data_IF_389583193066
#
_entry.id   IF_389583193066
#
_cell.length_a   1.000
_cell.length_b   1.000
_cell.length_c   1.000
_cell.angle_alpha   90.00
_cell.angle_beta   90.00
_cell.angle_gamma   90.00
#
_symmetry.space_group_name_H-M   'P 1'
#
loop_
_entity.id
_entity.type
_entity.pdbx_description
1 polymer ?
#
# COMPACT_ATOMS: atom_id res chain seq x y z
N UNK A 1 -34.79 -1.76 -22.36
CA UNK A 1 -33.54 -2.07 -22.62
C UNK A 1 -32.41 -2.02 -21.92
N UNK A 2 -32.11 -0.42 -21.74
CA UNK A 2 -31.18 0.42 -20.59
C UNK A 2 -31.42 -0.15 -18.97
N UNK A 3 -32.76 0.04 -19.11
CA UNK A 3 -33.53 -0.64 -16.75
C UNK A 3 -33.23 -2.14 -17.57
N UNK A 4 -33.85 -3.05 -18.00
CA UNK A 4 -33.82 -4.32 -18.46
C UNK A 4 -31.82 -5.05 -17.86
N UNK A 5 -31.19 -4.13 -18.58
CA UNK A 5 -29.90 -4.84 -18.54
C UNK A 5 -29.31 -4.19 -17.29
N UNK A 6 -29.42 -3.06 -16.66
CA UNK A 6 -28.98 -2.76 -15.13
C UNK A 6 -30.15 -3.83 -14.43
N UNK A 7 -31.18 -4.64 -14.41
CA UNK A 7 -31.57 -5.07 -13.39
C UNK A 7 -31.26 -6.59 -13.30
N UNK A 8 -30.80 -6.66 -14.91
CA UNK A 8 -30.82 -8.28 -14.84
C UNK A 8 -28.76 -8.38 -14.37
N UNK A 9 -27.97 -7.18 -14.71
CA UNK A 9 -26.63 -6.90 -13.91
C UNK A 9 -26.80 -7.26 -12.35
N UNK A 10 -27.87 -6.97 -11.35
CA UNK A 10 -28.04 -6.60 -10.58
C UNK A 10 -28.77 -7.90 -9.65
N UNK A 11 -29.47 -8.61 -10.70
CA UNK A 11 -29.59 -10.15 -10.49
C UNK A 11 -28.80 -10.88 -10.57
N UNK A 12 -27.87 -11.07 -11.42
CA UNK A 12 -26.41 -12.04 -11.65
C UNK A 12 -25.54 -11.51 -11.07
N UNK A 13 -25.52 -9.95 -10.31
CA UNK A 13 -24.04 -9.72 -9.01
C UNK A 13 -25.02 -10.24 -7.39
N UNK A 14 -26.52 -10.11 -7.71
CA UNK A 14 -26.90 -10.73 -6.14
C UNK A 14 -26.82 -12.70 -6.08
N UNK A 15 -27.03 -13.13 -7.13
CA UNK A 15 -26.63 -14.97 -7.44
C UNK A 15 -24.98 -14.67 -7.62
N UNK A 16 -23.88 -13.68 -7.86
CA UNK A 16 -21.95 -13.93 -7.58
C UNK A 16 -22.16 -13.43 -5.96
N UNK A 17 -22.92 -12.93 -5.51
CA UNK A 17 -22.37 -12.64 -4.10
C UNK A 17 -22.95 -14.16 -3.06
N UNK A 18 -23.54 -14.98 -3.78
CA UNK A 18 -23.67 -16.56 -3.29
C UNK A 18 -22.95 -17.48 -4.15
N UNK A 19 -21.63 -16.81 -4.62
CA UNK A 19 -21.06 -17.91 -5.32
C UNK A 19 -19.80 -17.89 -4.78
N UNK A 20 -20.04 -18.86 -3.53
CA UNK A 20 -18.72 -19.46 -2.64
C UNK A 20 -17.60 -19.90 -3.23
N UNK A 21 -17.81 -20.22 -4.03
CA UNK A 21 -16.30 -20.53 -4.91
C UNK A 21 -15.44 -19.29 -5.65
N UNK A 22 -15.77 -18.49 -5.62
CA UNK A 22 -15.28 -17.43 -6.10
C UNK A 22 -14.76 -16.59 -5.17
N UNK A 23 -15.39 -16.51 -4.16
CA UNK A 23 -15.02 -15.50 -3.02
C UNK A 23 -14.21 -16.30 -2.23
N UNK A 24 -14.13 -17.56 -1.88
CA UNK A 24 -13.23 -18.44 -1.22
C UNK A 24 -11.92 -18.44 -2.08
N UNK A 25 -11.58 -18.44 -3.59
CA UNK A 25 -10.65 -18.15 -4.26
C UNK A 25 -10.22 -17.01 -4.65
N UNK A 26 -10.74 -15.58 -3.49
CA UNK A 26 -10.10 -14.61 -3.27
C UNK A 26 -9.58 -14.52 -1.53
N UNK A 27 -10.38 -15.52 -1.04
CA UNK A 27 -9.87 -15.42 0.49
C UNK A 27 -8.65 -15.80 0.64
N UNK A 28 -8.33 -17.34 -0.27
CA UNK A 28 -7.21 -18.19 -0.33
C UNK A 28 -6.14 -17.25 -0.79
N UNK A 29 -6.38 -16.59 -2.00
CA UNK A 29 -5.40 -15.64 -2.47
C UNK A 29 -4.71 -14.75 -1.50
N UNK A 30 -5.86 -13.79 -0.88
CA UNK A 30 -5.41 -13.12 0.30
C UNK A 30 -4.90 -13.68 1.44
N UNK A 31 -4.88 -14.88 1.48
CA UNK A 31 -4.23 -15.87 2.52
C UNK A 31 -3.13 -15.85 1.91
N UNK A 32 -2.87 -16.55 0.79
CA UNK A 32 -1.39 -16.92 0.28
C UNK A 32 -0.40 -15.63 0.38
N UNK A 33 -1.05 -14.71 0.30
CA UNK A 33 -0.27 -13.20 -0.04
C UNK A 33 -0.35 -12.23 1.01
N UNK A 34 -1.11 -12.44 2.32
CA UNK A 34 -0.93 -11.82 3.40
C UNK A 34 0.44 -13.00 4.38
N UNK A 35 0.62 -14.15 3.85
CA UNK A 35 2.25 -14.40 4.89
C UNK A 35 3.41 -13.85 4.82
N UNK A 36 3.30 -12.70 3.64
CA UNK A 36 4.45 -12.26 3.35
C UNK A 36 4.55 -10.65 3.22
N UNK A 37 5.40 -10.28 3.35
CA UNK A 37 5.20 -8.45 2.44
C UNK A 37 6.12 -8.67 1.46
N UNK A 38 5.68 -7.31 0.74
CA UNK A 38 6.75 -7.00 -0.61
C UNK A 38 6.81 -5.64 -0.24
N UNK A 39 8.47 -5.39 -0.66
CA UNK A 39 8.63 -4.39 -0.90
C UNK A 39 8.75 -3.46 -1.87
N UNK A 40 7.94 -2.56 -2.89
CA UNK A 40 7.82 -2.13 -3.23
C UNK A 40 8.86 -0.56 -4.25
N UNK A 41 9.25 -0.62 -5.18
CA UNK A 41 9.64 0.86 -5.56
C UNK A 41 8.45 0.97 -7.31
N UNK A 42 8.32 1.97 -7.39
CA UNK A 42 7.17 2.32 -8.46
C UNK A 42 7.49 3.58 -9.11
N UNK A 43 7.60 3.28 -10.29
CA UNK A 43 7.36 4.77 -11.35
C UNK A 43 6.28 4.63 -11.83
N UNK A 44 5.65 6.14 -12.00
CA UNK A 44 4.28 6.31 -12.69
C UNK A 44 4.54 8.05 -13.65
N UNK A 45 3.94 7.67 -14.55
CA UNK A 45 3.20 9.15 -15.43
C UNK A 45 1.58 9.14 -15.38
N UNK A 46 1.46 10.22 -15.06
CA UNK A 46 0.15 10.75 -14.51
C UNK A 46 -0.62 11.05 -16.16
N UNK A 47 -1.47 10.39 -16.50
CA UNK A 47 -2.33 10.63 -17.55
C UNK A 47 -3.90 10.63 -17.26
N UNK A 48 -4.46 12.15 -17.59
CA UNK A 48 -5.65 13.09 -17.52
C UNK A 48 -6.23 13.44 -18.55
N UNK A 49 -7.85 13.45 -18.61
CA UNK A 49 -8.22 13.62 -19.32
C UNK A 49 -7.96 15.04 -20.64
N UNK A 50 -6.88 15.97 -20.16
CA UNK A 50 -6.51 17.05 -20.56
C UNK A 50 -5.09 16.34 -21.38
N UNK A 51 -4.88 15.09 -21.10
CA UNK A 51 -3.34 14.68 -21.83
C UNK A 51 -3.52 14.35 -23.43
N UNK A 52 -2.94 14.97 -24.30
CA UNK A 52 -3.21 14.81 -25.76
C UNK A 52 -2.82 13.20 -25.92
N UNK A 53 -3.45 12.90 -27.32
CA UNK A 53 -2.96 11.18 -27.69
C UNK A 53 -0.83 11.51 -27.84
N UNK A 54 -0.50 12.78 -28.47
CA UNK A 54 1.56 12.81 -28.94
C UNK A 54 2.44 12.76 -27.25
N UNK A 55 1.50 13.15 -25.95
CA UNK A 55 2.03 12.88 -24.71
C UNK A 55 1.84 11.65 -24.45
N UNK A 56 0.88 11.01 -24.41
CA UNK A 56 0.40 9.44 -24.49
C UNK A 56 1.59 8.61 -24.91
N UNK A 57 1.93 8.99 -26.03
CA UNK A 57 3.09 7.87 -27.06
C UNK A 57 4.42 8.37 -26.06
N UNK A 58 4.83 9.41 -25.59
CA UNK A 58 5.74 10.05 -24.97
C UNK A 58 6.13 9.34 -23.87
N UNK A 59 4.70 9.49 -22.87
CA UNK A 59 4.59 8.84 -21.74
C UNK A 59 4.87 7.34 -21.66
N UNK A 60 4.59 6.63 -22.34
CA UNK A 60 4.78 5.50 -22.76
C UNK A 60 5.85 4.34 -23.01
N UNK A 61 6.51 5.53 -23.96
CA UNK A 61 7.73 5.19 -24.44
C UNK A 61 9.06 5.61 -23.24
N UNK A 62 8.80 6.97 -22.36
CA UNK A 62 9.47 7.34 -21.08
C UNK A 62 9.36 5.83 -20.39
N UNK A 63 8.24 5.22 -20.03
CA UNK A 63 8.66 4.11 -19.23
C UNK A 63 8.57 2.26 -19.77
N UNK A 64 8.66 2.56 -20.82
CA UNK A 64 9.68 1.71 -21.91
C UNK A 64 11.20 1.81 -21.15
N UNK A 65 11.83 2.60 -21.58
CA UNK A 65 12.94 2.31 -21.18
C UNK A 65 13.10 2.90 -19.88
N UNK A 66 12.62 3.37 -18.57
CA UNK A 66 12.69 2.34 -17.46
C UNK A 66 12.85 1.14 -17.18
N UNK A 67 11.76 0.35 -17.81
CA UNK A 67 11.82 -1.29 -18.20
C UNK A 67 13.00 -1.49 -18.44
N UNK A 68 13.17 -1.04 -19.47
CA UNK A 68 14.60 -1.24 -19.92
C UNK A 68 16.39 -1.42 -19.24
N UNK A 69 15.85 -0.18 -18.73
CA UNK A 69 17.19 0.52 -17.33
C UNK A 69 16.91 -0.87 -16.26
N UNK A 70 15.60 -0.97 -15.74
CA UNK A 70 15.70 -1.90 -14.90
C UNK A 70 16.24 -3.56 -15.25
N UNK A 71 15.19 -3.67 -16.61
CA UNK A 71 16.01 -4.94 -16.69
C UNK A 71 17.82 -5.37 -17.14
N UNK A 72 17.93 -4.09 -17.28
CA UNK A 72 19.39 -3.91 -17.52
C UNK A 72 20.40 -4.27 -16.33
N UNK A 73 19.81 -4.27 -14.96
CA UNK A 73 20.09 -4.39 -13.74
C UNK A 73 20.39 -3.16 -12.39
N UNK A 74 19.68 -1.89 -13.68
CA UNK A 74 19.99 -0.92 -12.54
C UNK A 74 19.52 -0.70 -11.61
N UNK A 75 19.73 -0.07 -10.26
CA UNK A 75 18.93 0.06 -8.99
C UNK A 75 19.12 1.56 -8.95
N UNK A 76 19.74 3.05 -9.22
CA UNK A 76 19.36 3.52 -8.94
C UNK A 76 18.59 4.41 -9.24
N UNK A 77 17.25 3.97 -8.69
CA UNK A 77 15.60 4.29 -9.03
C UNK A 77 15.63 5.78 -9.47
N UNK A 78 15.98 6.31 -8.91
CA UNK A 78 15.70 8.05 -8.41
C UNK A 78 16.42 8.77 -9.65
N UNK A 79 17.68 8.66 -10.02
CA UNK A 79 18.54 8.57 -10.78
C UNK A 79 17.72 7.97 -12.77
N UNK A 80 17.55 6.91 -12.52
CA UNK A 80 16.71 6.26 -13.55
C UNK A 80 15.43 7.52 -14.15
N UNK A 81 15.27 7.65 -12.95
CA UNK A 81 13.43 8.29 -13.00
C UNK A 81 14.36 10.06 -13.22
N UNK A 82 14.98 10.29 -12.94
CA UNK A 82 15.67 11.55 -13.76
C UNK A 82 16.49 12.01 -14.84
N UNK A 83 17.15 10.86 -15.29
CA UNK A 83 17.36 10.91 -16.88
C UNK A 83 16.41 10.64 -17.63
N UNK A 84 15.69 9.60 -17.23
CA UNK A 84 14.82 9.34 -18.29
C UNK A 84 13.98 10.82 -18.46
N UNK A 85 13.07 11.38 -17.32
CA UNK A 85 12.70 12.77 -17.55
C UNK A 85 13.32 13.64 -18.04
N UNK A 86 14.51 13.86 -18.25
CA UNK A 86 14.82 14.99 -18.84
C UNK A 86 15.43 14.95 -20.61
N UNK A 87 15.00 13.21 -21.02
CA UNK A 87 15.12 13.06 -21.87
C UNK A 87 14.13 12.85 -22.63
N UNK A 88 13.17 11.96 -22.60
CA UNK A 88 11.84 11.45 -22.88
C UNK A 88 10.92 12.41 -22.10
N UNK A 89 10.30 12.12 -21.14
CA UNK A 89 9.07 12.55 -20.60
C UNK A 89 8.73 12.60 -19.03
N UNK A 90 8.71 13.67 -18.77
CA UNK A 90 8.25 13.74 -16.87
C UNK A 90 7.87 12.45 -16.42
N UNK A 91 8.62 11.90 -15.91
CA UNK A 91 8.17 10.69 -14.93
C UNK A 91 8.27 10.93 -13.05
N UNK A 92 7.00 10.55 -12.46
CA UNK A 92 7.57 10.91 -10.92
C UNK A 92 7.71 9.20 -10.20
N UNK A 93 8.38 8.99 -9.57
CA UNK A 93 8.76 7.86 -8.93
C UNK A 93 8.87 8.05 -7.45
N UNK A 94 8.83 6.65 -6.93
CA UNK A 94 9.02 6.56 -5.15
C UNK A 94 9.11 5.09 -4.46
N UNK A 95 9.64 5.38 -3.38
CA UNK A 95 9.70 3.66 -2.70
C UNK A 95 8.01 3.67 -2.41
N UNK A 96 7.36 3.03 -2.68
CA UNK A 96 6.10 2.61 -1.58
C UNK A 96 6.19 1.67 0.00
N UNK A 97 7.64 1.37 -0.21
CA UNK A 97 7.83 0.17 1.47
C UNK A 97 7.12 -1.01 0.88
N UNK A 98 6.96 -1.54 2.39
CA UNK A 98 6.90 -2.69 2.52
C UNK A 98 4.75 -3.06 2.38
N UNK A 99 4.15 -4.14 1.36
CA UNK A 99 3.05 -3.59 1.31
C UNK A 99 2.38 -5.11 1.47
N UNK A 100 1.00 -5.44 2.31
CA UNK A 100 0.05 -6.58 2.42
C UNK A 100 -0.61 -7.05 1.46
N UNK A 101 -1.36 -7.78 1.79
CA UNK A 101 -2.59 -7.97 1.04
C UNK A 101 -3.48 -7.14 1.60
N UNK A 102 -4.52 -6.23 0.81
CA UNK A 102 -5.14 -5.41 0.42
C UNK A 102 -5.00 -3.85 0.91
N UNK A 103 -3.28 -3.25 1.04
CA UNK A 103 -2.88 -2.49 0.90
C UNK A 103 -2.93 -1.75 -0.29
N UNK A 104 -2.67 -2.11 -1.67
CA UNK A 104 -3.12 -1.86 -2.64
C UNK A 104 -4.14 -1.67 -3.61
N UNK A 105 -4.63 -1.08 -4.20
CA UNK A 105 -5.84 -1.60 -5.59
C UNK A 105 -5.11 -3.15 -6.11
N UNK A 106 -6.66 -3.93 -6.02
CA UNK A 106 -6.29 -5.19 -6.48
C UNK A 106 -5.34 -5.49 -7.51
N UNK A 107 -5.44 -4.90 -9.23
CA UNK A 107 -5.15 -4.71 -10.06
C UNK A 107 -3.69 -4.61 -9.98
N UNK A 108 -3.15 -3.73 -9.10
CA UNK A 108 -1.59 -3.65 -8.90
C UNK A 108 -1.33 -4.98 -7.97
N UNK A 109 -1.72 -5.23 -6.52
CA UNK A 109 -1.87 -6.20 -6.10
C UNK A 109 -1.07 -7.12 -7.11
N UNK A 110 -1.91 -7.69 -8.00
CA UNK A 110 -2.14 -8.72 -8.67
C UNK A 110 -0.88 -8.96 -10.09
N UNK A 111 -0.52 -7.36 -10.07
CA UNK A 111 0.78 -7.09 -10.96
C UNK A 111 2.23 -7.78 -9.79
N UNK A 112 2.31 -6.97 -8.36
CA UNK A 112 3.54 -6.99 -7.55
C UNK A 112 3.55 -8.49 -6.97
N UNK A 113 2.75 -9.60 -7.00
CA UNK A 113 2.89 -10.45 -6.48
C UNK A 113 3.61 -11.76 -7.18
N UNK A 114 3.41 -11.58 -8.35
CA UNK A 114 3.57 -12.03 -9.68
C UNK A 114 4.93 -12.05 -9.85
N UNK A 115 5.34 -10.85 -9.24
CA UNK A 115 6.81 -10.60 -9.81
C UNK A 115 8.05 -11.42 -8.86
N UNK A 116 8.96 -11.85 -9.74
CA UNK A 116 9.53 -11.71 -8.25
C UNK A 116 9.95 -11.22 -8.14
N UNK A 117 11.96 -11.85 -6.72
CA UNK A 117 12.86 -10.85 -5.98
C UNK A 117 13.27 -10.25 -6.84
N UNK A 118 13.47 -8.67 -7.09
CA UNK A 118 14.80 -8.50 -8.34
C UNK A 118 13.80 -8.17 -10.02
N UNK A 119 12.76 -8.68 -9.68
CA UNK A 119 11.78 -8.27 -11.07
C UNK A 119 11.02 -7.09 -10.71
N UNK A 120 10.96 -6.37 -12.12
CA UNK A 120 10.29 -5.38 -12.61
C UNK A 120 8.99 -5.74 -13.39
N UNK A 121 7.88 -5.35 -12.96
CA UNK A 121 7.05 -5.36 -13.94
C UNK A 121 6.62 -4.84 -15.74
N UNK A 122 5.81 -5.46 -16.34
CA UNK A 122 5.72 -4.33 -17.63
C UNK A 122 4.92 -3.05 -17.61
N UNK A 123 4.99 -2.51 -18.24
CA UNK A 123 4.22 -1.40 -18.47
C UNK A 123 2.67 -1.48 -18.19
N UNK A 124 1.75 -1.21 -17.11
CA UNK A 124 0.29 -1.14 -16.85
C UNK A 124 -0.20 0.28 -16.91
N UNK A 125 -1.50 0.18 -17.71
CA UNK A 125 -2.07 1.15 -18.06
C UNK A 125 -2.97 1.41 -16.90
N UNK A 126 -3.78 2.44 -16.21
CA UNK A 126 -5.03 2.35 -15.46
C UNK A 126 -5.72 3.89 -16.11
N UNK A 127 -6.82 4.09 -15.08
CA UNK A 127 -7.25 5.27 -15.51
C UNK A 127 -6.46 6.85 -15.17
N UNK A 128 -5.60 6.52 -14.13
CA UNK A 128 -4.74 7.65 -13.29
C UNK A 128 -3.63 7.38 -14.31
N UNK A 129 -3.43 6.88 -14.94
CA UNK A 129 -1.79 7.05 -16.02
C UNK A 129 -0.96 5.46 -16.26
N UNK A 130 0.09 5.63 -16.41
CA UNK A 130 1.08 4.32 -16.82
C UNK A 130 2.06 4.11 -15.40
N UNK A 131 2.16 2.94 -15.35
CA UNK A 131 2.89 2.31 -14.04
C UNK A 131 4.07 1.36 -14.34
N UNK A 132 4.49 1.03 -13.30
CA UNK A 132 5.64 0.30 -13.30
C UNK A 132 6.25 -0.10 -11.96
N UNK A 133 5.97 -1.49 -11.43
CA UNK A 133 6.24 -2.02 -10.51
C UNK A 133 7.50 -2.75 -9.98
N UNK A 134 8.37 -2.48 -9.32
CA UNK A 134 9.56 -3.16 -8.54
C UNK A 134 9.81 -3.74 -7.43
N UNK A 135 9.93 -5.39 -7.18
CA UNK A 135 9.75 -5.84 -6.47
C UNK A 135 10.97 -5.65 -5.56
N UNK A 136 11.48 -5.11 -4.53
CA UNK A 136 12.73 -4.93 -4.43
C UNK A 136 13.40 -5.61 -3.45
N UNK A 137 12.48 -6.68 -2.51
CA UNK A 137 13.10 -7.73 -1.47
C UNK A 137 11.52 -8.02 -0.67
N UNK A 138 11.40 -9.01 -0.31
CA UNK A 138 10.60 -9.51 0.48
C UNK A 138 10.73 -10.50 1.80
N UNK A 139 9.48 -10.50 2.69
CA UNK A 139 10.18 -10.58 4.28
C UNK A 139 9.02 -11.32 4.77
N UNK A 140 8.87 -11.89 5.41
CA UNK A 140 7.84 -13.01 6.47
C UNK A 140 7.03 -11.25 6.94
N UNK A 141 5.80 -11.80 6.51
CA UNK A 141 4.80 -10.85 7.34
C UNK A 141 5.10 -10.20 8.82
N UNK A 142 4.85 -9.22 8.52
CA UNK A 142 5.41 -8.35 10.11
C UNK A 142 4.18 -8.92 11.07
N UNK A 143 3.03 -9.27 10.89
CA UNK A 143 1.75 -9.38 11.73
C UNK A 143 1.19 -7.99 11.95
N UNK A 144 -0.05 -7.60 12.95
CA UNK A 144 -0.31 -6.91 13.83
C UNK A 144 0.37 -6.09 14.36
N UNK A 145 0.38 -4.72 14.96
CA UNK A 145 1.30 -4.10 15.74
C UNK A 145 0.21 -3.15 16.30
N UNK A 146 0.71 -3.20 17.87
CA UNK A 146 0.33 -1.69 18.41
C UNK A 146 1.41 -1.49 19.15
N UNK A 147 1.29 0.12 19.41
CA UNK A 147 2.82 0.94 19.76
C UNK A 147 2.33 2.16 20.21
N UNK A 148 3.18 2.58 21.55
CA UNK A 148 2.76 3.98 21.39
C UNK A 148 3.67 4.51 21.14
N UNK A 149 3.66 6.09 20.39
CA UNK A 149 4.51 6.83 19.92
C UNK A 149 4.81 8.12 20.77
N UNK A 150 6.08 9.14 20.79
CA UNK A 150 6.20 10.69 21.59
C UNK A 150 7.07 11.00 20.21
N UNK A 151 5.92 11.73 19.11
CA UNK A 151 6.70 12.94 18.51
C UNK A 151 7.00 13.99 18.62
N UNK A 152 8.03 14.66 18.50
CA UNK A 152 8.74 15.93 18.33
C UNK A 152 8.83 16.51 17.13
N UNK A 153 7.32 17.37 16.79
CA UNK A 153 7.08 17.53 14.88
C UNK A 153 8.04 18.96 14.75
N UNK A 154 8.51 18.57 13.15
CA UNK A 154 9.15 19.60 12.95
C UNK A 154 8.66 20.82 12.51
N UNK A 155 8.42 22.13 12.31
CA UNK A 155 7.59 23.11 11.83
C UNK A 155 7.28 22.85 10.37
N UNK A 156 6.47 23.40 9.96
CA UNK A 156 6.15 23.27 8.72
C UNK A 156 7.24 23.97 7.68
N UNK A 157 7.76 23.37 6.65
CA UNK A 157 8.82 23.78 5.67
C UNK A 157 10.00 23.26 6.65
N UNK A 158 10.25 23.70 7.38
CA UNK A 158 11.50 22.42 8.14
C UNK A 158 12.11 21.48 7.34
N UNK A 159 13.53 21.07 6.95
CA UNK A 159 14.16 19.98 6.31
C UNK A 159 14.27 18.86 7.61
N UNK A 160 13.66 17.65 7.01
CA UNK A 160 13.68 16.82 8.01
C UNK A 160 15.65 16.33 8.52
N UNK A 161 15.26 16.42 10.02
CA UNK A 161 16.40 15.92 10.25
C UNK A 161 17.49 17.50 10.61
N UNK A 162 16.95 18.50 10.56
CA UNK A 162 17.78 20.20 10.52
C UNK A 162 17.50 20.46 11.96
N UNK A 163 16.87 20.21 12.84
CA UNK A 163 16.52 20.78 14.34
C UNK A 163 17.34 20.14 15.34
N UNK A 164 18.55 20.30 15.84
CA UNK A 164 19.64 19.70 17.10
C UNK A 164 18.79 19.86 17.76
N UNK A 165 17.80 21.46 18.20
CA UNK A 165 17.25 21.60 19.63
C UNK A 165 16.43 20.38 19.84
N UNK A 166 15.29 20.05 18.58
CA UNK A 166 14.32 19.21 18.67
C UNK A 166 14.98 17.93 19.14
N UNK A 167 15.90 17.39 18.41
CA UNK A 167 16.95 15.92 19.16
C UNK A 167 17.36 16.11 20.32
N UNK A 168 17.96 17.07 20.69
CA UNK A 168 18.31 16.91 22.38
C UNK A 168 16.75 16.78 23.30
N UNK A 169 15.94 17.31 22.61
CA UNK A 169 14.67 17.45 23.76
C UNK A 169 14.57 15.65 23.50
N UNK A 170 14.10 15.47 22.31
CA UNK A 170 13.58 13.93 22.35
C UNK A 170 14.90 12.57 23.16
N UNK A 171 16.12 13.63 22.73
CA UNK A 171 17.07 12.32 23.47
C UNK A 171 17.25 12.24 24.80
N UNK A 172 16.88 13.93 25.59
CA UNK A 172 16.73 13.97 27.12
C UNK A 172 15.12 12.79 27.44
N UNK A 173 14.00 13.14 26.82
CA UNK A 173 12.77 12.34 27.19
C UNK A 173 12.96 10.69 26.86
N UNK A 174 14.01 10.31 25.67
CA UNK A 174 14.27 8.86 25.73
C UNK A 174 15.18 8.42 26.84
N UNK A 175 16.31 9.27 27.60
CA UNK A 175 16.51 8.89 28.38
C UNK A 175 16.10 8.84 30.11
N UNK A 176 14.75 9.58 29.92
CA UNK A 176 14.11 9.69 31.18
C UNK A 176 13.11 8.20 31.00
N UNK A 177 13.05 7.73 29.80
CA UNK A 177 11.82 7.16 29.69
C UNK A 177 13.10 5.42 29.68
N UNK A 178 14.42 5.41 29.66
CA UNK A 178 15.48 4.81 30.10
C UNK A 178 15.84 4.52 31.37
N UNK A 179 15.73 5.18 32.12
CA UNK A 179 15.61 5.37 33.40
C UNK A 179 14.58 5.04 34.22
N UNK A 180 13.66 4.81 33.62
CA UNK A 180 12.20 4.27 34.58
C UNK A 180 11.03 5.31 34.45
N UNK A 181 11.23 6.21 33.53
CA UNK A 181 9.87 7.16 33.44
C UNK A 181 8.74 6.86 32.54
N UNK A 182 7.30 6.90 33.07
CA UNK A 182 6.43 6.16 32.30
C UNK A 182 6.37 6.65 31.25
N UNK A 183 6.11 6.02 30.01
CA UNK A 183 6.27 6.02 28.42
C UNK A 183 4.59 7.02 28.39
N UNK A 184 3.64 6.66 28.56
CA UNK A 184 2.87 7.00 28.42
C UNK A 184 1.99 8.46 29.50
N UNK A 185 3.03 9.16 30.23
CA UNK A 185 2.72 10.04 30.74
C UNK A 185 3.54 11.29 29.92
N UNK A 186 4.90 10.30 29.95
CA UNK A 186 5.68 11.02 29.03
C UNK A 186 5.03 11.88 27.72
N UNK A 187 4.71 11.27 27.23
CA UNK A 187 3.80 11.23 25.66
C UNK A 187 2.55 12.26 26.14
N UNK A 188 2.03 12.07 27.02
CA UNK A 188 0.92 13.21 27.38
C UNK A 188 1.29 14.70 27.74
N UNK A 189 3.04 14.60 28.37
CA UNK A 189 3.31 15.72 28.96
C UNK A 189 3.88 16.47 27.15
N UNK A 190 4.81 15.69 26.46
CA UNK A 190 5.65 16.32 25.62
C UNK A 190 5.08 15.99 23.91
N UNK A 191 4.84 15.29 24.18
CA UNK A 191 4.21 15.01 22.04
C UNK A 191 3.49 15.59 21.30
N UNK A 192 4.20 16.45 20.43
CA UNK A 192 3.01 16.65 19.60
C UNK A 192 2.23 15.85 18.29
N UNK A 193 2.22 14.55 18.79
CA UNK A 193 0.93 14.11 18.12
C UNK A 193 -0.21 14.29 18.88
N UNK A 194 -1.10 15.51 18.15
CA UNK A 194 -2.74 15.39 18.55
C UNK A 194 -3.20 14.70 18.47
N UNK A 195 -3.30 13.62 17.69
CA UNK A 195 -4.43 12.28 18.05
C UNK A 195 -3.73 11.38 18.93
N UNK A 196 -2.83 11.21 19.62
CA UNK A 196 -2.74 10.11 20.61
C UNK A 196 -2.35 10.41 21.76
N UNK A 197 -1.44 11.77 21.90
CA UNK A 197 -0.73 12.34 22.98
C UNK A 197 -1.59 12.32 24.72
N UNK A 198 -2.88 12.09 24.39
CA UNK A 198 -3.45 12.14 25.40
C UNK A 198 -4.13 10.33 25.73
N UNK A 199 -3.76 9.81 25.01
CA UNK A 199 -3.86 8.62 24.88
C UNK A 199 -2.46 7.70 25.40
N UNK A 200 -2.10 8.45 25.83
CA UNK A 200 -0.03 7.77 26.14
C UNK A 200 0.64 7.17 25.28
N UNK A 201 0.24 8.21 23.60
CA UNK A 201 0.77 7.95 22.63
C UNK A 201 0.11 6.43 21.71
N UNK A 202 -0.84 6.14 22.16
CA UNK A 202 -1.22 4.70 21.75
C UNK A 202 -1.59 4.52 20.01
N UNK A 203 -1.12 4.06 19.23
CA UNK A 203 -1.98 3.85 17.93
C UNK A 203 -2.64 2.65 17.64
N UNK A 204 -3.71 3.03 16.95
CA UNK A 204 -4.68 1.67 16.39
C UNK A 204 -3.66 0.85 15.90
N UNK A 205 -4.34 -0.37 15.76
CA UNK A 205 -3.46 -1.50 15.37
C UNK A 205 -2.94 -1.41 13.77
N UNK A 206 -2.09 -1.65 13.75
CA UNK A 206 -2.05 -1.58 12.14
C UNK A 206 -0.86 -2.61 12.07
N UNK A 207 -0.85 -2.81 10.36
CA UNK A 207 0.26 -4.10 9.64
C UNK A 207 0.59 -2.98 8.61
N UNK A 208 2.16 -3.41 8.06
CA UNK A 208 3.00 -2.35 7.11
C UNK A 208 1.92 -2.18 6.25
N UNK A 209 2.84 -1.12 5.74
CA UNK A 209 2.52 -0.01 4.29
C UNK A 209 0.61 0.41 4.68
N UNK A 210 0.84 0.91 6.37
CA UNK A 210 0.24 2.11 7.01
C UNK A 210 0.85 3.30 7.21
N UNK A 211 1.99 3.50 7.56
CA UNK A 211 2.85 4.54 7.75
C UNK A 211 3.99 4.81 6.77
N UNK A 212 4.83 6.19 6.90
CA UNK A 212 5.29 5.83 5.53
C UNK A 212 6.65 4.63 5.97
N UNK A 213 7.89 4.77 5.10
CA UNK A 213 8.82 3.34 5.05
C UNK A 213 9.38 3.63 5.72
N UNK A 214 9.95 4.89 6.20
CA UNK A 214 11.00 5.07 7.06
C UNK A 214 10.69 4.73 8.11
N UNK A 215 9.41 5.35 8.91
CA UNK A 215 8.46 4.89 9.94
C UNK A 215 8.94 3.59 10.42
N UNK A 216 7.87 2.94 9.10
CA UNK A 216 7.87 1.52 9.82
C UNK A 216 8.95 0.51 9.87
N UNK A 217 10.30 0.87 8.83
CA UNK A 217 11.51 0.63 9.28
C UNK A 217 12.33 0.68 10.86
N UNK A 218 11.84 2.19 11.29
CA UNK A 218 12.53 1.66 12.70
C UNK A 218 11.31 1.13 13.65
N UNK A 219 9.97 1.11 13.56
CA UNK A 219 9.21 0.07 14.33
C UNK A 219 9.16 -1.40 14.30
N UNK A 220 9.82 -2.00 13.12
CA UNK A 220 9.50 -2.90 13.02
C UNK A 220 10.86 -4.05 13.28
N UNK A 221 12.29 -3.04 13.84
CA UNK A 221 13.18 -3.93 14.49
C UNK A 221 12.74 -3.91 15.96
N UNK A 222 11.85 -3.35 16.64
CA UNK A 222 11.38 -3.86 17.64
C UNK A 222 11.17 -5.06 17.94
N UNK A 223 11.99 -5.94 18.76
CA UNK A 223 11.92 -7.32 19.33
C UNK A 223 10.67 -7.90 20.47
N UNK A 224 10.39 -7.44 21.34
CA UNK A 224 9.89 -7.31 23.08
C UNK A 224 8.78 -6.28 23.00
N UNK A 225 7.91 -7.48 23.50
CA UNK A 225 6.65 -5.77 24.25
C UNK A 225 7.35 -5.12 24.90
N UNK A 226 7.00 -3.74 25.48
CA UNK A 226 7.35 -3.31 25.58
C UNK A 226 8.85 -2.56 25.52
N UNK A 227 9.53 -2.90 24.63
CA UNK A 227 10.69 -2.43 24.10
C UNK A 227 10.59 -0.78 23.31
N UNK A 228 11.61 0.14 23.79
CA UNK A 228 11.18 1.67 23.08
C UNK A 228 12.48 1.43 22.33
N UNK A 229 12.26 2.28 21.08
CA UNK A 229 13.13 2.35 19.93
C UNK A 229 14.24 3.47 20.22
N UNK A 230 15.37 3.76 20.01
CA UNK A 230 16.30 5.14 19.86
C UNK A 230 15.56 5.95 19.35
N UNK A 231 15.99 7.54 19.56
CA UNK A 231 15.33 8.27 18.51
C UNK A 231 15.48 8.43 17.48
N UNK A 232 14.70 8.10 16.34
CA UNK A 232 14.65 8.07 14.81
C UNK A 232 13.84 9.68 13.81
N UNK A 233 14.25 9.92 13.23
CA UNK A 233 13.86 10.85 12.17
C UNK A 233 12.92 10.97 10.89
N UNK A 234 11.83 11.26 10.88
CA UNK A 234 11.33 10.81 9.99
C UNK A 234 11.06 12.73 9.01
N UNK A 235 10.17 12.58 7.83
CA UNK A 235 9.87 13.43 7.52
C UNK A 235 8.66 14.84 8.29
N UNK A 236 8.39 14.02 9.29
CA UNK A 236 7.39 14.89 10.30
C UNK A 236 7.82 14.93 11.53
N UNK A 237 9.06 14.78 11.82
CA UNK A 237 9.71 14.90 13.22
C UNK A 237 10.59 14.11 13.73
N UNK A 238 11.03 14.13 14.84
CA UNK A 238 11.68 13.04 15.83
C UNK A 238 10.55 12.00 16.56
N UNK A 239 10.79 11.22 16.58
CA UNK A 239 10.43 10.09 17.10
C UNK A 239 10.99 8.97 18.03
N UNK A 240 10.14 8.32 18.86
CA UNK A 240 10.42 7.62 19.87
C UNK A 240 9.08 6.70 19.65
N UNK A 241 9.23 5.34 19.39
CA UNK A 241 7.99 4.72 19.95
C UNK A 241 8.23 3.40 21.13
N UNK A 242 7.59 2.75 21.50
CA UNK A 242 7.07 1.62 22.44
C UNK A 242 6.54 0.61 21.47
N UNK A 243 6.59 -0.84 21.42
CA UNK A 243 6.43 -1.83 21.07
C UNK A 243 5.04 -2.27 22.26
N UNK A 244 3.82 -2.00 21.75
CA UNK A 244 2.83 -2.62 22.76
C UNK A 244 2.70 -4.37 22.83
N UNK A 245 2.10 -4.57 21.57
CA UNK A 245 2.20 -5.64 21.08
C UNK A 245 2.02 -6.36 19.60
N UNK A 246 2.47 -7.51 19.77
CA UNK A 246 2.87 -8.33 17.58
C UNK A 246 2.30 -8.91 18.24
N UNK A 247 0.76 -9.18 17.01
CA UNK A 247 -0.20 -10.49 16.72
C UNK A 247 0.72 -11.22 15.85
N UNK A 248 1.27 -12.14 15.64
CA UNK A 248 1.41 -12.82 14.08
C UNK A 248 0.99 -12.91 13.25
N UNK A 249 0.77 -12.93 11.81
CA UNK A 249 -0.13 -13.49 10.83
C UNK A 249 -0.50 -14.83 10.99
N UNK A 250 -1.75 -15.41 11.33
CA UNK A 250 -2.11 -16.81 11.62
C UNK A 250 -1.37 -17.26 10.12
N UNK A 251 -1.02 -18.73 10.20
CA UNK A 251 -0.24 -19.39 8.79
C UNK A 251 -1.14 -20.68 8.32
N UNK A 252 -1.83 -21.38 9.17
CA UNK A 252 -2.79 -21.93 9.45
C UNK A 252 -4.23 -21.46 8.42
N UNK A 253 -4.79 -22.67 7.36
CA UNK A 253 -5.87 -22.39 6.53
C UNK A 253 -6.92 -23.02 7.06
N UNK A 254 -6.86 -23.36 8.56
CA UNK A 254 -7.49 -23.92 9.63
C UNK A 254 -8.00 -23.04 10.38
N UNK A 255 -7.72 -22.00 10.43
CA UNK A 255 -7.88 -20.79 11.46
C UNK A 255 -8.98 -20.31 11.07
N UNK A 256 -10.52 -20.49 11.35
CA UNK A 256 -11.62 -19.93 11.06
C UNK A 256 -11.72 -18.54 11.42
N UNK A 257 -11.20 -18.05 12.39
CA UNK A 257 -11.43 -16.75 12.49
C UNK A 257 -10.51 -15.86 11.95
N UNK A 258 -9.43 -16.39 11.15
CA UNK A 258 -8.69 -15.36 10.05
C UNK A 258 -9.56 -15.91 8.96
N UNK A 259 -9.70 -16.50 8.56
CA UNK A 259 -10.08 -16.99 7.56
C UNK A 259 -11.91 -15.72 7.36
N UNK A 260 -12.22 -15.77 8.33
CA UNK A 260 -13.41 -15.28 8.35
C UNK A 260 -13.26 -13.29 8.06
N UNK A 261 -12.32 -13.48 8.89
CA UNK A 261 -11.59 -11.90 8.65
C UNK A 261 -11.70 -11.59 7.46
N UNK A 262 -10.76 -12.74 6.81
CA UNK A 262 -10.29 -11.96 5.50
C UNK A 262 -11.33 -12.13 4.48
N UNK A 263 -12.42 -13.17 4.78
CA UNK A 263 -13.73 -13.40 3.89
C UNK A 263 -14.29 -11.74 4.25
N UNK A 264 -14.78 -11.42 5.20
CA UNK A 264 -15.35 -9.81 5.37
C UNK A 264 -14.21 -8.83 4.48
N UNK A 265 -12.93 -8.76 4.62
CA UNK A 265 -11.99 -8.22 3.77
C UNK A 265 -12.26 -8.13 2.51
N UNK A 266 -12.52 -8.78 1.87
CA UNK A 266 -12.67 -9.60 0.67
C UNK A 266 -14.07 -9.04 0.03
N UNK A 267 -14.87 -9.31 0.79
CA UNK A 267 -16.50 -8.41 0.86
C UNK A 267 -16.38 -7.34 0.55
N UNK A 268 -15.78 -6.48 1.63
CA UNK A 268 -16.30 -4.68 1.36
C UNK A 268 -14.66 -4.24 0.52
N UNK A 269 -13.88 -5.29 -0.15
CA UNK A 269 -12.92 -4.70 -0.96
C UNK A 269 -13.24 -4.82 -2.50
N UNK A 270 -12.80 -3.56 -3.17
CA UNK A 270 -13.26 -3.36 -4.43
C UNK A 270 -13.05 -4.60 -5.77
N UNK A 271 -11.74 -5.53 -5.07
CA UNK A 271 -12.02 -6.72 -5.15
C UNK A 271 -13.03 -7.85 -5.94
N UNK A 272 -13.83 -7.33 -5.02
CA UNK A 272 -15.23 -8.25 -5.26
C UNK A 272 -16.27 -7.77 -6.46
N UNK A 273 -16.31 -6.28 -6.90
CA UNK A 273 -17.01 -5.48 -8.08
C UNK A 273 -16.26 -6.07 -9.41
N UNK A 274 -14.47 -5.80 -9.24
CA UNK A 274 -14.07 -6.54 -10.75
C UNK A 274 -14.36 -8.14 -10.86
N UNK A 275 -14.53 -8.95 -9.97
CA UNK A 275 -14.95 -9.87 -9.77
C UNK A 275 -16.40 -10.57 -10.65
N UNK A 276 -17.08 -9.82 -9.88
CA UNK A 276 -19.06 -9.50 -10.28
C UNK A 276 -19.11 -9.03 -12.08
N UNK A 277 -18.27 -7.95 -12.74
CA UNK A 277 -17.87 -7.62 -13.45
C UNK A 277 -17.75 -8.35 -14.63
N UNK A 278 -16.31 -9.08 -14.05
CA UNK A 278 -15.88 -10.43 -15.20
C UNK A 278 -17.08 -11.70 -15.41
N UNK A 279 -17.80 -11.57 -13.95
CA UNK A 279 -18.77 -13.17 -13.99
C UNK A 279 -19.82 -12.41 -15.10
N UNK A 280 -20.34 -11.58 -15.15
CA UNK A 280 -21.80 -10.65 -15.81
C UNK A 280 -21.34 -11.04 -17.37
N UNK A 281 -19.69 -10.55 -17.67
CA UNK A 281 -19.43 -11.06 -18.68
C UNK A 281 -18.96 -12.13 -19.48
N UNK A 282 -18.60 -13.22 -18.38
CA UNK A 282 -18.78 -14.31 -18.58
C UNK A 282 -20.10 -14.88 -19.04
N UNK A 283 -20.99 -14.67 -18.52
CA UNK A 283 -22.49 -14.97 -18.72
C UNK A 283 -22.67 -14.24 -19.80
N UNK A 284 -22.69 -13.25 -20.34
CA UNK A 284 -23.52 -12.23 -21.50
C UNK A 284 -22.71 -13.16 -22.96
N UNK A 285 -21.50 -13.91 -22.35
CA UNK A 285 -20.58 -14.70 -23.82
C UNK A 285 -21.17 -15.55 -23.62
N UNK A 286 -21.32 -16.26 -22.47
CA UNK A 286 -22.04 -17.84 -22.64
C UNK A 286 -23.72 -17.48 -23.78
N UNK A 287 -24.07 -16.64 -22.87
CA UNK A 287 -25.73 -16.56 -23.64
C UNK A 287 -26.21 -15.82 -24.88
N UNK A 288 -24.56 -15.37 -25.72
CA UNK A 288 -24.64 -15.08 -27.18
C UNK A 288 -24.39 -13.96 -27.12
N UNK A 289 -24.52 -12.65 -26.22
CA UNK A 289 -25.42 -11.48 -26.46
C UNK A 289 -24.53 -10.58 -27.01
N UNK A 290 -24.88 -10.09 -28.16
CA UNK A 290 -24.52 -8.96 -28.97
C UNK A 290 -24.78 -7.39 -28.79
N UNK A 291 -24.52 -6.56 -28.52
CA UNK A 291 -24.87 -4.78 -28.24
C UNK A 291 -25.16 -4.55 -29.34
N UNK A 292 -26.34 -4.67 -29.36
CA UNK A 292 -26.83 -3.85 -30.79
C UNK A 292 -26.57 -2.06 -30.37
N UNK A 293 -25.59 -1.87 -31.47
CA UNK A 293 -25.19 -0.62 -31.75
C UNK A 293 -26.47 0.04 -31.94
N UNK A 294 -27.60 0.90 -31.40
CA UNK A 294 -28.30 1.69 -31.93
C UNK A 294 -27.91 3.18 -32.50
N UNK A 295 -28.06 2.90 -33.81
CA UNK A 295 -27.91 4.17 -34.71
C UNK A 295 -28.78 4.82 -34.69
N UNK A 296 -29.09 6.21 -33.77
CA UNK A 296 -29.75 7.30 -33.94
C UNK A 296 -29.76 7.42 -35.55
N UNK A 297 -31.36 7.13 -35.83
CA UNK A 297 -31.55 8.38 -37.00
C UNK A 297 -32.11 9.14 -36.98
N UNK A 298 -31.07 10.06 -37.60
CA UNK A 298 -31.32 11.69 -37.79
C UNK A 298 -32.81 11.84 -37.78
#
# INVERSE_FOLDING_TARGET
MQYDLQSFRTQVEDSYMNDEKSVNTMVDEAFDRSQKDVHVYHFFVPITAETIPADTVKAYNALKEVAKELKGGKTDFDKIARDVSANIYKIKNGDIGFITAFTLPYEYENIIYKLAVGESSGTYRSKKGIHIFKNIEERKSVGKWRIAQILFAFAPGENAGNSPLLKQKADSVYNLIKNGANFGEMAKSVSDDKMTYTAGGELPEFTTGKFQPQFEKEVFKLKNNDEVSSVFATAFGYHIVKRLEQIPTPNSKEDANYLFELKQKVQQDARINIAKEKFAQDILNKLGYKKKQCYKRN
#
